data_IF_296241523419
#
_entry.id   IF_296241523419
#
_cell.length_a   1.000
_cell.length_b   1.000
_cell.length_c   1.000
_cell.angle_alpha   90.00
_cell.angle_beta   90.00
_cell.angle_gamma   90.00
#
_symmetry.space_group_name_H-M   'P 1'
#
loop_
_entity.id
_entity.type
_entity.pdbx_description
1 polymer ?
#
# COMPACT_ATOMS: atom_id res chain seq x y z
N UNK A 1 21.13 -19.05 -11.76
CA UNK A 1 20.76 -19.68 -10.57
C UNK A 1 19.97 -19.19 -9.67
N UNK A 2 18.87 -19.38 -8.94
CA UNK A 2 18.18 -18.65 -7.93
C UNK A 2 18.36 -19.00 -6.89
N UNK A 3 19.02 -17.65 -6.27
CA UNK A 3 19.11 -18.25 -4.53
C UNK A 3 18.22 -17.46 -3.91
N UNK A 4 17.53 -17.82 -2.60
CA UNK A 4 16.95 -17.56 -1.24
C UNK A 4 18.15 -18.03 -0.09
N UNK A 5 17.49 -17.00 0.87
CA UNK A 5 17.75 -17.25 2.09
C UNK A 5 16.65 -17.86 3.09
N UNK A 6 16.82 -18.95 3.56
CA UNK A 6 15.66 -19.27 4.29
C UNK A 6 16.32 -19.52 6.26
N UNK A 7 15.22 -20.23 6.45
CA UNK A 7 15.91 -20.53 8.03
C UNK A 7 16.10 -22.63 7.71
N UNK A 8 17.45 -22.92 8.25
CA UNK A 8 17.68 -24.43 8.18
C UNK A 8 16.66 -25.47 9.21
N UNK A 9 16.30 -26.30 8.40
CA UNK A 9 14.92 -27.03 9.22
C UNK A 9 13.59 -26.45 9.42
N UNK A 10 13.69 -25.40 8.68
CA UNK A 10 12.23 -25.17 8.63
C UNK A 10 11.06 -25.97 7.71
N UNK A 11 9.71 -25.07 7.66
CA UNK A 11 8.94 -25.46 6.64
C UNK A 11 8.40 -24.56 5.90
N UNK A 12 9.72 -23.87 5.40
CA UNK A 12 9.37 -22.76 4.18
C UNK A 12 8.73 -21.60 4.90
N UNK A 13 7.71 -21.56 6.05
CA UNK A 13 6.56 -20.76 6.72
C UNK A 13 7.45 -19.62 6.97
N UNK A 14 6.69 -18.21 7.29
CA UNK A 14 7.27 -16.72 7.76
C UNK A 14 7.43 -17.56 8.98
N UNK A 15 6.44 -18.26 9.90
CA UNK A 15 6.36 -18.21 11.45
C UNK A 15 7.64 -18.91 11.48
N UNK A 16 8.10 -19.77 10.92
CA UNK A 16 9.02 -20.81 11.55
C UNK A 16 9.99 -20.45 11.17
N UNK A 17 10.46 -19.35 9.91
CA UNK A 17 11.72 -18.56 9.90
C UNK A 17 11.66 -17.46 11.10
N UNK A 18 10.45 -16.90 11.04
CA UNK A 18 11.10 -15.99 12.56
C UNK A 18 11.54 -16.85 13.51
N UNK A 19 10.52 -17.88 13.75
CA UNK A 19 10.83 -18.60 15.46
C UNK A 19 12.74 -19.04 15.15
N UNK A 20 13.31 -19.64 14.01
CA UNK A 20 14.54 -20.33 13.98
C UNK A 20 15.16 -19.19 13.36
N UNK A 21 15.08 -17.82 12.74
CA UNK A 21 16.34 -17.13 12.94
C UNK A 21 16.43 -16.05 13.43
N UNK A 22 15.18 -15.18 13.72
CA UNK A 22 15.07 -14.50 14.68
C UNK A 22 14.73 -14.48 16.03
N UNK A 23 14.66 -15.69 16.16
CA UNK A 23 14.31 -16.36 17.49
C UNK A 23 12.96 -16.13 18.50
N UNK A 24 12.20 -15.74 17.71
CA UNK A 24 11.13 -15.37 17.85
C UNK A 24 10.99 -13.77 17.34
N UNK A 25 11.22 -13.06 18.53
CA UNK A 25 11.61 -11.71 19.10
C UNK A 25 13.03 -11.52 19.10
N UNK A 26 13.66 -12.26 20.35
CA UNK A 26 14.88 -12.41 21.10
C UNK A 26 15.91 -11.72 20.48
N UNK A 27 16.20 -11.85 18.82
CA UNK A 27 16.78 -11.19 18.38
C UNK A 27 16.59 -10.00 17.30
N UNK A 28 15.53 -9.66 17.60
CA UNK A 28 15.21 -8.22 17.10
C UNK A 28 15.97 -6.81 17.78
N UNK A 29 16.48 -6.95 18.96
CA UNK A 29 17.31 -5.72 18.95
C UNK A 29 18.52 -6.01 19.02
N UNK A 30 18.80 -7.25 18.62
CA UNK A 30 20.34 -7.13 17.58
C UNK A 30 20.15 -7.07 16.76
N UNK A 31 19.27 -7.19 15.36
CA UNK A 31 19.02 -7.11 14.29
C UNK A 31 18.79 -5.38 14.13
N UNK A 32 17.97 -4.63 15.51
CA UNK A 32 17.98 -3.67 15.11
C UNK A 32 17.79 -2.91 14.14
N UNK A 33 18.56 -1.93 13.42
CA UNK A 33 17.95 -1.28 11.83
C UNK A 33 18.97 -1.08 11.21
N UNK A 34 20.17 -2.25 11.34
CA UNK A 34 21.03 -2.52 10.09
C UNK A 34 20.81 -2.75 9.31
N UNK A 35 21.47 -3.11 8.08
CA UNK A 35 21.66 -3.64 6.62
C UNK A 35 22.70 -4.95 7.16
N UNK A 36 22.47 -5.68 6.41
CA UNK A 36 23.31 -7.16 6.40
C UNK A 36 24.08 -7.46 4.94
N UNK A 37 25.25 -8.04 4.63
CA UNK A 37 25.58 -8.61 3.88
C UNK A 37 26.46 -10.11 3.87
N UNK A 38 26.11 -11.17 3.52
CA UNK A 38 26.85 -11.95 2.92
C UNK A 38 27.83 -11.66 1.45
N UNK A 39 28.51 -11.44 1.36
CA UNK A 39 29.69 -11.17 0.00
C UNK A 39 30.48 -12.64 -0.42
N UNK A 40 30.23 -13.01 -1.10
CA UNK A 40 31.63 -14.37 -1.76
C UNK A 40 32.51 -13.65 -2.41
N UNK A 41 33.52 -14.09 -2.07
CA UNK A 41 34.72 -13.40 -2.49
C UNK A 41 36.06 -14.39 -2.46
N UNK A 42 37.02 -14.14 -3.82
CA UNK A 42 38.18 -15.50 -3.53
C UNK A 42 38.82 -15.69 -2.68
N UNK A 43 38.72 -14.77 -1.63
CA UNK A 43 39.43 -15.16 -0.25
C UNK A 43 38.51 -15.62 0.40
N UNK A 44 37.23 -16.05 0.64
CA UNK A 44 36.54 -16.07 1.46
C UNK A 44 36.61 -15.75 2.83
N UNK A 45 36.19 -16.31 3.88
CA UNK A 45 36.53 -16.29 5.41
C UNK A 45 36.65 -17.97 5.72
N UNK A 46 36.87 -17.89 7.32
CA UNK A 46 36.37 -18.87 7.92
C UNK A 46 35.33 -18.71 9.04
N UNK A 47 34.65 -19.65 9.06
CA UNK A 47 33.62 -20.02 9.82
C UNK A 47 33.86 -21.00 10.93
N UNK A 48 32.90 -20.94 12.21
CA UNK A 48 33.64 -21.68 13.26
C UNK A 48 32.30 -23.28 13.51
N UNK A 49 32.54 -23.93 13.94
CA UNK A 49 31.94 -25.10 14.21
C UNK A 49 31.60 -25.52 15.83
N UNK A 50 31.17 -24.00 16.44
CA UNK A 50 30.91 -24.12 17.88
C UNK A 50 30.20 -24.88 18.46
N UNK A 51 29.07 -25.46 18.13
CA UNK A 51 28.02 -26.43 18.47
C UNK A 51 28.37 -27.93 18.10
N UNK A 52 29.81 -27.93 17.17
CA UNK A 52 29.97 -29.70 16.96
C UNK A 52 31.43 -29.49 17.97
N UNK A 53 32.78 -29.27 17.13
CA UNK A 53 34.05 -29.83 17.94
C UNK A 53 34.59 -28.56 18.07
N UNK A 54 34.37 -27.41 17.93
CA UNK A 54 34.73 -25.85 17.87
C UNK A 54 36.46 -25.31 16.65
N UNK A 55 35.71 -26.02 15.54
CA UNK A 55 37.11 -26.63 14.85
C UNK A 55 36.43 -24.67 13.95
N UNK A 56 37.73 -24.71 13.25
CA UNK A 56 37.63 -23.37 12.30
C UNK A 56 37.61 -24.56 10.20
N UNK A 57 36.47 -24.02 10.46
CA UNK A 57 36.72 -23.96 8.25
C UNK A 57 36.15 -22.82 7.24
N UNK A 58 37.53 -23.32 6.05
CA UNK A 58 37.17 -21.84 5.13
C UNK A 58 35.76 -22.17 4.80
N UNK A 59 35.15 -20.90 4.03
CA UNK A 59 33.96 -20.72 3.99
C UNK A 59 34.72 -19.60 2.68
N UNK A 60 33.37 -20.13 1.25
CA UNK A 60 33.72 -18.99 -0.13
C UNK A 60 33.28 -17.52 0.26
N UNK A 61 32.81 -16.94 1.78
CA UNK A 61 31.75 -15.82 1.99
C UNK A 61 32.41 -15.04 3.04
N UNK A 62 32.05 -14.06 3.51
CA UNK A 62 32.26 -12.89 4.48
C UNK A 62 30.79 -12.01 4.78
N UNK A 63 30.51 -12.28 6.05
CA UNK A 63 29.54 -11.62 6.19
C UNK A 63 30.04 -10.17 7.05
N UNK A 64 28.70 -9.57 7.13
CA UNK A 64 29.40 -7.83 7.08
C UNK A 64 27.35 -7.61 7.66
N UNK A 65 27.74 -6.46 8.92
CA UNK A 65 26.84 -5.38 9.28
C UNK A 65 27.41 -4.04 9.00
N UNK A 66 26.34 -3.46 7.81
CA UNK A 66 26.68 -2.54 6.64
C UNK A 66 26.27 -0.88 6.89
N UNK A 67 25.89 -0.63 8.24
CA UNK A 67 25.55 0.27 8.92
C UNK A 67 24.17 0.40 8.91
N UNK A 68 23.76 1.95 8.67
CA UNK A 68 22.13 2.03 8.80
C UNK A 68 21.97 2.34 7.64
N UNK A 69 21.16 2.16 6.43
CA UNK A 69 21.07 3.23 5.21
C UNK A 69 22.37 3.61 4.69
N UNK A 70 22.90 3.35 4.71
CA UNK A 70 24.80 3.39 4.56
C UNK A 70 25.37 2.25 3.52
N UNK A 71 24.75 1.66 2.56
CA UNK A 71 24.88 0.32 1.96
C UNK A 71 26.01 0.84 0.96
N UNK A 72 26.34 1.58 0.65
CA UNK A 72 27.72 1.56 -0.25
C UNK A 72 29.34 2.31 0.49
N UNK A 73 28.80 2.67 1.71
CA UNK A 73 29.84 3.21 2.89
C UNK A 73 30.49 2.54 3.66
N UNK A 74 31.80 1.49 3.36
CA UNK A 74 32.70 0.66 3.99
C UNK A 74 33.21 1.44 5.36
N UNK A 75 32.89 2.40 5.73
CA UNK A 75 33.37 2.96 7.01
C UNK A 75 32.78 2.62 8.00
N UNK A 76 31.42 2.08 8.02
CA UNK A 76 30.85 1.64 8.66
C UNK A 76 30.34 0.58 9.29
N UNK A 77 31.22 -0.60 7.87
CA UNK A 77 30.87 -1.78 7.95
C UNK A 77 31.47 -2.36 9.35
N UNK A 78 31.13 -3.43 9.55
CA UNK A 78 31.44 -4.22 10.79
C UNK A 78 31.66 -6.29 10.53
N UNK A 79 33.01 -6.48 10.36
CA UNK A 79 32.89 -7.60 10.32
C UNK A 79 32.07 -8.61 11.50
N UNK A 80 31.85 -9.45 10.42
CA UNK A 80 30.49 -10.30 11.56
C UNK A 80 31.41 -11.55 11.64
N UNK A 81 31.09 -12.36 13.00
CA UNK A 81 31.52 -14.12 12.78
C UNK A 81 30.34 -15.24 12.68
N UNK A 82 31.10 -15.91 11.32
CA UNK A 82 29.71 -17.14 10.93
C UNK A 82 30.10 -18.08 11.62
N UNK A 83 29.61 -18.43 12.60
CA UNK A 83 29.00 -20.30 13.06
C UNK A 83 28.35 -21.13 12.28
N UNK A 84 28.99 -21.88 11.84
CA UNK A 84 28.12 -23.33 10.97
C UNK A 84 27.99 -24.23 11.97
N UNK A 85 26.77 -24.89 11.46
CA UNK A 85 26.23 -26.21 11.97
C UNK A 85 25.92 -27.23 10.77
N UNK A 86 26.89 -27.98 11.08
CA UNK A 86 26.39 -29.62 9.69
C UNK A 86 25.62 -30.18 10.32
N UNK A 87 26.09 -31.78 10.13
CA UNK A 87 25.55 -33.19 9.38
C UNK A 87 24.97 -33.06 11.24
N UNK A 88 25.32 -32.99 12.33
CA UNK A 88 25.17 -32.91 14.02
C UNK A 88 24.09 -32.30 13.98
N UNK A 89 23.82 -31.16 12.86
CA UNK A 89 22.39 -30.02 13.57
C UNK A 89 21.06 -30.73 12.44
N UNK A 90 21.57 -31.65 11.52
CA UNK A 90 20.94 -32.17 10.32
C UNK A 90 20.86 -31.01 9.12
N UNK A 91 22.26 -30.29 9.47
CA UNK A 91 22.20 -29.53 7.96
C UNK A 91 23.68 -30.40 7.07
N UNK A 92 23.77 -29.54 5.74
CA UNK A 92 24.82 -30.29 4.80
C UNK A 92 24.86 -31.91 4.89
N UNK A 93 25.53 -32.49 3.29
CA UNK A 93 26.17 -33.61 3.44
C UNK A 93 27.13 -34.26 3.94
N UNK A 94 28.15 -33.52 3.92
CA UNK A 94 29.11 -33.67 4.04
C UNK A 94 29.96 -32.93 5.49
N UNK A 95 30.75 -33.90 6.22
CA UNK A 95 31.59 -33.26 7.47
C UNK A 95 32.95 -32.70 7.30
N UNK A 96 32.78 -31.08 8.08
CA UNK A 96 34.29 -30.47 8.16
C UNK A 96 34.24 -29.59 6.94
N UNK A 97 33.46 -29.12 6.37
CA UNK A 97 33.11 -28.89 5.24
C UNK A 97 32.08 -27.80 4.93
N UNK A 98 32.16 -26.46 4.75
CA UNK A 98 30.82 -25.84 4.40
C UNK A 98 30.48 -26.45 3.37
N UNK A 99 29.34 -26.84 3.21
CA UNK A 99 28.76 -27.46 1.57
C UNK A 99 27.37 -27.26 1.65
N UNK A 100 26.64 -28.08 0.21
CA UNK A 100 25.37 -27.59 -0.03
C UNK A 100 24.93 -28.97 -0.93
N UNK A 101 23.64 -29.70 0.04
CA UNK A 101 23.15 -30.56 -0.34
C UNK A 101 21.92 -30.73 0.71
N UNK A 102 21.43 -31.99 0.05
CA UNK A 102 19.95 -31.75 1.23
C UNK A 102 18.85 -31.02 0.13
N UNK A 103 17.73 -31.18 0.86
CA UNK A 103 16.36 -30.52 0.19
C UNK A 103 15.74 -29.73 1.49
N UNK A 104 15.44 -28.59 1.13
CA UNK A 104 14.72 -27.91 1.61
C UNK A 104 13.00 -27.68 0.94
N UNK A 105 12.26 -27.23 2.29
CA UNK A 105 10.91 -27.57 2.04
C UNK A 105 10.18 -26.01 1.74
N UNK A 106 11.41 -25.05 1.71
CA UNK A 106 10.56 -24.24 1.05
C UNK A 106 9.81 -23.70 -0.12
N UNK A 107 10.05 -24.67 -1.05
CA UNK A 107 8.88 -24.72 -2.54
C UNK A 107 8.50 -26.15 -1.84
N UNK A 108 7.45 -26.72 -3.17
CA UNK A 108 6.58 -28.02 -2.90
C UNK A 108 7.42 -29.31 -3.58
N UNK A 109 8.59 -28.63 -4.47
CA UNK A 109 9.24 -30.20 -5.23
C UNK A 109 10.51 -30.42 -3.84
N UNK A 110 11.01 -31.42 -4.14
CA UNK A 110 12.27 -32.02 -4.07
C UNK A 110 13.70 -31.85 -4.47
N UNK A 111 13.77 -30.25 -5.07
CA UNK A 111 14.81 -29.84 -5.58
C UNK A 111 15.27 -28.55 -4.95
N UNK A 112 15.21 -28.58 -4.13
CA UNK A 112 16.08 -26.79 -3.45
C UNK A 112 17.13 -27.68 -2.71
N UNK A 113 18.28 -27.66 -2.71
CA UNK A 113 19.85 -27.90 -2.02
C UNK A 113 19.87 -27.03 -1.57
N UNK A 114 19.95 -27.05 -0.30
CA UNK A 114 20.55 -26.30 0.96
C UNK A 114 21.96 -26.10 1.85
N UNK A 115 22.63 -24.85 1.95
CA UNK A 115 23.79 -24.87 2.52
C UNK A 115 24.00 -25.41 3.86
N UNK A 116 24.89 -25.86 4.61
CA UNK A 116 24.87 -25.75 5.97
C UNK A 116 24.11 -24.39 6.94
N UNK A 117 23.58 -24.73 7.83
CA UNK A 117 23.27 -23.86 8.97
C UNK A 117 24.38 -22.32 9.47
N UNK A 118 23.89 -21.44 8.83
CA UNK A 118 24.99 -20.55 9.35
C UNK A 118 24.62 -19.43 10.05
N UNK A 119 24.98 -18.78 11.38
CA UNK A 119 24.45 -17.85 12.54
C UNK A 119 25.88 -17.04 12.01
N UNK A 120 24.86 -15.73 12.14
CA UNK A 120 25.56 -14.48 12.15
C UNK A 120 25.76 -14.25 13.17
N UNK A 121 26.93 -13.64 14.36
CA UNK A 121 27.30 -13.22 15.65
C UNK A 121 28.03 -11.89 15.20
N UNK A 122 27.75 -10.63 15.79
CA UNK A 122 28.67 -9.75 16.07
C UNK A 122 29.95 -10.24 17.00
N UNK A 123 31.11 -9.29 16.31
CA UNK A 123 32.26 -9.50 17.40
C UNK A 123 32.03 -8.40 19.14
N UNK A 124 32.64 -9.29 19.93
CA UNK A 124 32.64 -8.26 20.68
C UNK A 124 33.20 -6.71 20.59
N UNK A 125 34.02 -6.39 19.94
CA UNK A 125 35.33 -5.50 19.44
C UNK A 125 34.34 -5.06 17.81
N UNK A 126 33.37 -3.85 17.84
CA UNK A 126 32.17 -3.39 16.34
C UNK A 126 33.12 -2.28 15.82
N UNK A 127 34.32 -2.11 16.45
CA UNK A 127 35.16 -0.87 15.87
C UNK A 127 34.87 -1.44 13.88
N UNK A 128 34.65 -0.49 13.07
CA UNK A 128 34.42 -0.94 11.56
C UNK A 128 35.90 -1.24 11.01
N UNK A 129 34.99 -2.12 10.39
CA UNK A 129 36.58 -3.11 9.48
C UNK A 129 35.90 -4.75 10.17
N UNK A 130 37.60 -5.43 10.25
CA UNK A 130 37.33 -6.58 10.62
C UNK A 130 38.32 -6.92 12.25
N UNK A 131 38.57 -6.19 12.70
CA UNK A 131 39.56 -6.12 13.70
C UNK A 131 38.69 -7.14 14.84
N UNK A 132 37.39 -6.90 15.40
CA UNK A 132 36.85 -8.16 15.93
C UNK A 132 36.70 -9.01 15.25
N UNK A 133 36.37 -9.70 13.81
CA UNK A 133 36.41 -11.00 13.07
C UNK A 133 37.59 -11.48 13.39
N UNK A 134 38.63 -10.79 13.16
CA UNK A 134 40.23 -11.49 13.53
C UNK A 134 40.95 -11.35 14.87
N UNK A 135 40.25 -10.55 15.93
CA UNK A 135 40.65 -11.16 17.38
C UNK A 135 39.61 -12.54 17.75
N UNK A 136 38.47 -13.11 17.25
CA UNK A 136 37.96 -13.96 17.60
C UNK A 136 38.06 -15.17 17.36
N UNK A 137 39.02 -15.02 15.80
CA UNK A 137 39.45 -16.18 14.93
C UNK A 137 40.91 -16.03 15.45
N UNK A 138 41.28 -15.79 15.99
CA UNK A 138 42.79 -15.44 17.20
C UNK A 138 42.44 -16.41 18.42
N UNK A 139 41.74 -15.61 19.04
CA UNK A 139 41.13 -16.98 20.53
C UNK A 139 39.96 -17.50 20.65
N UNK A 140 39.09 -17.65 19.87
CA UNK A 140 37.77 -18.44 20.18
C UNK A 140 36.87 -17.78 21.30
N UNK A 141 37.49 -16.70 22.58
CA UNK A 141 36.78 -16.69 23.48
C UNK A 141 35.27 -16.04 23.30
N UNK A 142 35.17 -14.98 23.43
CA UNK A 142 33.77 -14.64 23.44
C UNK A 142 33.09 -13.89 22.30
N UNK A 143 31.44 -14.42 22.14
CA UNK A 143 31.29 -13.81 20.71
C UNK A 143 30.10 -12.29 21.53
N UNK A 144 29.87 -11.46 20.39
CA UNK A 144 28.75 -10.71 20.90
C UNK A 144 27.32 -11.35 20.67
N UNK A 145 26.22 -10.43 20.09
CA UNK A 145 25.11 -10.75 20.11
C UNK A 145 24.86 -11.49 18.90
N UNK A 146 23.92 -12.52 19.11
CA UNK A 146 23.14 -13.11 17.83
C UNK A 146 22.45 -12.91 16.80
N UNK A 147 22.72 -12.48 15.67
CA UNK A 147 21.87 -11.55 14.64
C UNK A 147 20.68 -12.29 13.98
N UNK A 148 21.04 -13.22 14.05
CA UNK A 148 20.54 -14.39 12.70
C UNK A 148 21.38 -15.66 12.98
N UNK A 149 19.89 -17.07 13.31
CA UNK A 149 20.26 -18.41 13.62
C UNK A 149 19.67 -18.64 12.38
N UNK A 150 20.77 -19.92 11.90
CA UNK A 150 20.14 -20.92 11.52
C UNK A 150 20.14 -20.52 9.94
N UNK A 151 20.52 -19.60 9.13
CA UNK A 151 20.17 -19.11 7.99
C UNK A 151 20.97 -20.32 7.16
N UNK A 152 20.10 -20.79 6.14
CA UNK A 152 20.92 -21.31 4.96
C UNK A 152 20.70 -20.50 3.33
N UNK A 153 21.65 -20.83 2.84
CA UNK A 153 21.32 -20.63 1.19
C UNK A 153 20.10 -21.85 0.59
N UNK A 154 19.29 -21.32 -0.23
CA UNK A 154 18.97 -22.41 -0.94
C UNK A 154 18.57 -21.79 -2.82
N UNK A 155 19.34 -22.90 -2.98
CA UNK A 155 19.53 -22.96 -4.75
C UNK A 155 17.56 -23.29 -5.14
N UNK A 156 16.77 -22.67 -5.13
CA UNK A 156 15.74 -23.16 -5.87
C UNK A 156 15.38 -23.49 -6.90
N UNK A 157 14.57 -25.17 -7.01
CA UNK A 157 14.12 -25.57 -8.38
C UNK A 157 15.33 -26.12 -9.15
N UNK A 158 16.69 -26.04 -8.38
CA UNK A 158 18.01 -26.43 -8.72
C UNK A 158 18.57 -28.07 -8.86
N UNK A 159 17.53 -28.88 -8.00
CA UNK A 159 17.75 -30.48 -8.11
C UNK A 159 16.88 -31.31 -8.57
N UNK A 160 16.93 -31.97 -9.73
CA UNK A 160 15.76 -32.84 -9.65
C UNK A 160 16.46 -33.91 -10.39
N UNK A 161 17.55 -34.76 -9.91
CA UNK A 161 18.02 -36.30 -9.52
C UNK A 161 19.56 -36.38 -9.76
N UNK A 162 20.18 -37.42 -8.85
CA UNK A 162 21.75 -37.36 -8.94
C UNK A 162 22.45 -37.82 -9.82
N UNK A 163 23.44 -37.86 -10.27
CA UNK A 163 24.23 -37.09 -9.22
C UNK A 163 24.63 -35.80 -10.20
N UNK A 164 23.37 -35.07 -8.74
CA UNK A 164 23.87 -33.20 -9.17
C UNK A 164 25.07 -33.07 -8.09
N UNK A 165 26.10 -32.22 -8.26
CA UNK A 165 27.30 -31.51 -7.80
C UNK A 165 26.55 -30.17 -7.86
N UNK A 166 25.70 -29.92 -6.24
CA UNK A 166 25.23 -28.19 -6.22
C UNK A 166 26.23 -27.59 -5.91
N UNK A 167 26.75 -26.09 -7.29
CA UNK A 167 27.86 -25.56 -7.18
C UNK A 167 27.54 -24.70 -5.42
N UNK A 168 27.99 -23.77 -5.07
CA UNK A 168 27.98 -22.68 -4.06
C UNK A 168 27.88 -21.54 -4.89
N UNK A 169 27.45 -20.69 -4.21
CA UNK A 169 26.91 -19.06 -5.01
C UNK A 169 28.53 -18.49 -5.60
N UNK A 170 28.60 -18.39 -6.79
CA UNK A 170 29.90 -17.53 -7.47
C UNK A 170 30.43 -16.52 -6.57
N UNK A 171 31.96 -16.52 -6.88
CA UNK A 171 32.51 -15.44 -6.28
C UNK A 171 31.64 -13.98 -6.57
N UNK A 172 31.56 -12.60 -6.43
CA UNK A 172 31.33 -11.73 -6.54
C UNK A 172 29.80 -11.67 -5.82
N UNK A 173 29.17 -12.95 -5.70
CA UNK A 173 27.87 -12.66 -5.49
C UNK A 173 27.74 -12.17 -4.37
N UNK A 174 26.33 -11.44 -3.93
CA UNK A 174 25.90 -10.36 -2.72
C UNK A 174 24.80 -10.61 -2.20
N UNK A 175 24.91 -11.37 -0.93
CA UNK A 175 23.31 -11.19 -0.32
C UNK A 175 22.99 -10.33 0.57
N UNK A 176 22.07 -9.55 0.15
CA UNK A 176 21.85 -8.02 1.30
C UNK A 176 20.49 -8.50 1.77
N UNK A 177 20.35 -8.55 3.26
CA UNK A 177 19.24 -8.14 3.79
C UNK A 177 19.06 -6.66 4.60
N UNK A 178 17.89 -6.19 4.11
CA UNK A 178 17.65 -4.98 4.07
C UNK A 178 16.40 -4.99 5.78
N UNK A 179 16.87 -4.30 6.47
CA UNK A 179 15.76 -3.35 7.64
C UNK A 179 14.88 -2.29 6.89
N UNK A 180 13.88 -2.50 7.86
CA UNK A 180 13.20 -0.98 7.49
C UNK A 180 13.87 -0.02 8.70
N UNK A 181 14.25 0.98 8.38
CA UNK A 181 14.84 1.82 8.85
C UNK A 181 13.95 2.83 9.86
N UNK A 182 14.13 3.21 10.93
CA UNK A 182 12.69 4.08 11.54
C UNK A 182 13.14 5.58 11.44
N UNK A 183 12.49 6.15 11.94
CA UNK A 183 12.82 7.90 10.68
C UNK A 183 14.03 8.55 12.01
N UNK A 184 15.03 8.50 11.94
CA UNK A 184 16.25 9.03 12.28
C UNK A 184 16.25 10.54 12.98
N UNK A 185 16.90 11.09 13.82
CA UNK A 185 16.51 12.64 14.10
C UNK A 185 18.03 12.87 12.53
N UNK A 186 16.92 14.13 12.05
CA UNK A 186 17.71 14.49 10.75
C UNK A 186 16.86 14.32 9.47
N UNK A 187 16.24 13.10 9.61
CA UNK A 187 14.63 13.02 8.14
C UNK A 187 14.17 13.90 8.11
N UNK A 188 13.85 14.27 6.83
CA UNK A 188 13.21 15.27 6.31
C UNK A 188 11.98 14.48 5.58
N UNK A 189 10.77 14.49 6.20
CA UNK A 189 9.54 14.06 5.90
C UNK A 189 8.51 14.79 4.86
N UNK A 190 8.71 15.11 3.53
CA UNK A 190 7.83 15.80 2.77
C UNK A 190 6.48 14.99 2.45
N UNK A 191 5.13 15.92 2.60
CA UNK A 191 4.10 15.48 1.89
C UNK A 191 3.57 16.26 1.11
N UNK A 192 3.36 15.68 -0.24
CA UNK A 192 2.60 16.75 -1.11
C UNK A 192 0.95 16.27 -1.16
N UNK A 193 0.34 17.78 -1.14
CA UNK A 193 -1.13 17.43 -1.55
C UNK A 193 -1.46 17.59 -3.61
N UNK A 194 -0.27 17.37 -3.66
CA UNK A 194 -0.44 18.17 -5.40
C UNK A 194 -1.41 16.69 -5.99
N UNK A 195 -2.27 16.93 -6.82
CA UNK A 195 -2.93 16.26 -7.25
C UNK A 195 -4.85 16.32 -6.72
N UNK A 196 -4.03 16.52 -5.05
CA UNK A 196 -5.82 16.38 -4.43
C UNK A 196 -6.45 18.18 -4.35
N UNK A 197 -5.97 19.07 -4.89
CA UNK A 197 -6.89 20.64 -5.10
C UNK A 197 -8.06 20.56 -5.71
N UNK A 198 -8.76 20.82 -5.59
CA UNK A 198 -10.41 21.52 -5.76
C UNK A 198 -10.00 22.01 -7.63
N UNK A 199 -10.58 21.17 -8.18
CA UNK A 199 -10.38 21.79 -10.18
C UNK A 199 -11.91 22.47 -10.27
N UNK A 200 -11.44 23.86 -10.67
CA UNK A 200 -12.67 24.31 -11.20
C UNK A 200 -13.48 23.19 -11.95
N UNK A 201 -14.92 23.69 -11.97
CA UNK A 201 -16.01 22.38 -12.73
C UNK A 201 -15.10 22.55 -14.26
N UNK A 202 -15.11 21.47 -15.30
CA UNK A 202 -15.16 21.75 -16.60
C UNK A 202 -16.08 22.13 -17.35
N UNK A 203 -16.46 23.19 -18.27
CA UNK A 203 -17.40 23.13 -19.11
C UNK A 203 -18.45 22.36 -19.56
N UNK A 204 -18.09 21.20 -19.83
CA UNK A 204 -18.53 19.68 -19.93
C UNK A 204 -19.67 19.45 -18.63
N UNK A 205 -18.84 19.46 -17.70
CA UNK A 205 -19.26 18.97 -16.29
C UNK A 205 -20.58 20.20 -15.87
N UNK A 206 -20.17 21.20 -16.04
CA UNK A 206 -21.54 22.53 -16.15
C UNK A 206 -22.50 22.23 -16.84
N UNK A 207 -22.76 22.02 -18.19
CA UNK A 207 -23.50 21.55 -18.79
C UNK A 207 -24.66 20.40 -18.56
N UNK A 208 -23.49 19.28 -17.97
CA UNK A 208 -24.46 17.54 -17.64
C UNK A 208 -25.13 18.57 -16.39
N UNK A 209 -24.30 19.48 -15.52
CA UNK A 209 -25.48 19.93 -13.96
C UNK A 209 -26.52 20.61 -14.64
N UNK A 210 -26.76 21.42 -15.27
CA UNK A 210 -27.66 22.05 -15.98
C UNK A 210 -28.57 21.12 -16.68
N UNK A 211 -28.56 20.33 -17.26
CA UNK A 211 -29.24 19.39 -17.93
C UNK A 211 -29.80 18.35 -17.17
N UNK A 212 -29.50 17.74 -15.50
CA UNK A 212 -30.22 17.45 -14.84
C UNK A 212 -31.68 18.19 -14.26
N UNK A 213 -31.64 19.87 -14.02
CA UNK A 213 -32.27 20.69 -13.90
C UNK A 213 -33.79 20.45 -14.12
N UNK A 214 -35.04 19.92 -13.19
CA UNK A 214 -36.27 19.52 -13.56
C UNK A 214 -36.96 20.17 -12.88
N UNK A 215 -38.62 20.06 -13.21
CA UNK A 215 -39.44 20.44 -12.38
C UNK A 215 -40.28 19.28 -12.12
N UNK A 216 -40.79 18.79 -10.88
CA UNK A 216 -41.98 17.58 -10.87
C UNK A 216 -43.02 18.29 -9.56
N UNK A 217 -44.49 18.01 -10.32
CA UNK A 217 -44.82 16.69 -11.62
C UNK A 217 -44.77 17.65 -12.98
N UNK A 218 -44.46 17.27 -13.60
CA UNK A 218 -45.01 17.77 -15.06
C UNK A 218 -44.95 17.18 -15.82
N UNK A 219 -46.67 17.12 -16.69
CA UNK A 219 -47.69 18.04 -16.17
C UNK A 219 -48.15 17.46 -14.85
N UNK A 220 -48.10 18.53 -14.08
CA UNK A 220 -49.69 18.83 -13.38
C UNK A 220 -50.41 18.50 -13.46
N UNK A 221 -51.79 17.60 -13.12
CA UNK A 221 -52.52 17.40 -13.44
C UNK A 221 -53.60 17.01 -12.12
N UNK A 222 -53.88 18.21 -11.39
CA UNK A 222 -55.09 18.11 -10.56
C UNK A 222 -56.08 17.39 -9.87
N UNK A 223 -56.35 16.14 -10.39
CA UNK A 223 -57.14 15.49 -10.39
C UNK A 223 -57.68 13.94 -10.40
N UNK A 224 -57.75 13.77 -8.79
CA UNK A 224 -58.62 12.02 -8.27
C UNK A 224 -59.81 12.47 -7.86
N UNK A 225 -60.49 11.85 -8.44
CA UNK A 225 -62.04 11.69 -7.75
C UNK A 225 -61.98 10.91 -6.54
N UNK A 226 -60.60 10.71 -5.66
CA UNK A 226 -61.49 9.85 -4.41
C UNK A 226 -60.51 10.28 -3.17
N UNK A 227 -59.70 11.80 -3.52
CA UNK A 227 -58.57 12.40 -2.33
C UNK A 227 -58.81 13.43 -1.77
N UNK A 228 -59.54 12.95 -0.76
CA UNK A 228 -59.73 13.58 0.57
C UNK A 228 -58.19 14.10 0.88
N UNK A 229 -58.11 15.41 0.74
CA UNK A 229 -56.91 16.41 0.96
C UNK A 229 -57.11 17.60 0.34
N UNK A 230 -57.15 18.64 1.24
CA UNK A 230 -56.83 19.64 0.97
C UNK A 230 -55.17 20.44 0.92
N UNK A 231 -54.42 19.95 -0.32
CA UNK A 231 -53.07 20.07 -0.47
C UNK A 231 -53.00 21.32 -1.12
N UNK A 232 -52.26 22.25 -1.13
CA UNK A 232 -52.20 23.25 -1.72
C UNK A 232 -51.93 22.99 -3.20
N UNK A 233 -51.51 23.80 -4.66
CA UNK A 233 -51.17 22.93 -5.85
C UNK A 233 -49.54 23.18 -5.63
N UNK A 234 -48.90 22.16 -5.76
CA UNK A 234 -47.40 22.87 -5.45
C UNK A 234 -46.66 21.71 -6.49
N UNK A 235 -45.57 22.84 -6.95
CA UNK A 235 -44.35 21.97 -8.16
C UNK A 235 -43.11 22.40 -7.37
N UNK A 236 -42.01 21.36 -7.60
CA UNK A 236 -41.09 21.42 -6.88
C UNK A 236 -39.88 21.23 -8.30
N UNK A 237 -39.00 22.46 -8.20
CA UNK A 237 -37.88 22.80 -8.95
C UNK A 237 -37.02 21.18 -8.23
N UNK A 238 -35.88 20.72 -9.27
CA UNK A 238 -35.26 19.73 -8.30
C UNK A 238 -33.75 19.98 -9.19
N UNK A 239 -32.59 19.27 -8.23
CA UNK A 239 -31.59 19.30 -9.08
C UNK A 239 -31.11 20.83 -9.06
N UNK A 240 -31.05 21.62 -8.23
CA UNK A 240 -31.18 23.38 -7.93
C UNK A 240 -30.03 23.20 -7.56
N UNK A 241 -28.99 24.28 -8.09
CA UNK A 241 -27.91 24.96 -7.34
C UNK A 241 -28.74 25.84 -5.88
N UNK A 242 -27.21 26.14 -5.09
CA UNK A 242 -27.34 27.33 -3.97
C UNK A 242 -28.47 28.89 -4.32
N UNK A 243 -27.85 29.20 -5.80
CA UNK A 243 -28.07 30.73 -5.77
C UNK A 243 -28.47 30.68 -7.56
N UNK A 244 -29.96 30.72 -7.72
CA UNK A 244 -30.36 30.61 -8.96
C UNK A 244 -31.82 31.62 -8.91
N UNK A 245 -32.45 32.23 -10.48
CA UNK A 245 -33.33 32.72 -10.83
C UNK A 245 -33.98 32.00 -11.49
N UNK A 246 -35.15 31.86 -11.55
CA UNK A 246 -36.60 31.06 -12.03
C UNK A 246 -37.44 32.16 -12.47
N UNK A 247 -37.72 31.63 -13.50
CA UNK A 247 -38.89 33.10 -14.45
C UNK A 247 -39.59 32.00 -15.62
N UNK A 248 -41.17 32.27 -14.87
CA UNK A 248 -41.90 31.45 -15.65
C UNK A 248 -42.29 32.80 -16.66
N UNK A 249 -42.54 32.53 -17.98
CA UNK A 249 -43.91 32.44 -19.21
C UNK A 249 -44.68 32.04 -19.19
N UNK A 250 -45.45 32.74 -19.92
CA UNK A 250 -46.73 31.96 -20.93
C UNK A 250 -46.29 32.27 -22.63
N UNK A 251 -46.87 30.94 -23.50
CA UNK A 251 -46.38 30.47 -24.36
C UNK A 251 -46.25 32.05 -25.47
N UNK A 252 -47.08 33.14 -24.78
CA UNK A 252 -47.49 34.70 -25.91
C UNK A 252 -45.80 35.30 -25.31
N UNK A 253 -44.90 34.83 -24.71
CA UNK A 253 -43.52 35.49 -24.14
C UNK A 253 -44.12 36.45 -22.64
N UNK A 254 -45.20 36.56 -22.02
CA UNK A 254 -45.54 37.44 -21.07
C UNK A 254 -45.06 36.66 -20.09
N UNK A 255 -44.77 37.69 -19.06
CA UNK A 255 -43.78 37.28 -17.80
C UNK A 255 -44.79 37.05 -16.83
N UNK A 256 -44.64 35.77 -16.05
CA UNK A 256 -46.18 35.40 -14.87
C UNK A 256 -45.66 35.34 -13.61
N UNK A 257 -44.14 34.85 -13.55
CA UNK A 257 -43.62 35.26 -12.31
C UNK A 257 -41.89 35.00 -12.21
N UNK A 258 -41.62 35.84 -10.97
CA UNK A 258 -39.81 35.79 -10.99
C UNK A 258 -39.78 35.14 -9.52
N UNK A 259 -38.57 34.37 -9.37
CA UNK A 259 -38.34 33.95 -8.24
C UNK A 259 -37.06 33.78 -7.59
N UNK A 260 -36.60 34.34 -7.09
CA UNK A 260 -35.09 34.06 -6.51
C UNK A 260 -34.97 33.30 -5.56
N UNK A 261 -33.96 32.09 -5.95
CA UNK A 261 -33.64 31.22 -4.99
C UNK A 261 -32.12 31.29 -4.46
N UNK A 262 -32.59 31.76 -3.14
CA UNK A 262 -30.61 31.98 -2.47
C UNK A 262 -31.01 31.19 -0.69
N UNK A 263 -30.66 29.78 -1.18
CA UNK A 263 -31.79 28.87 0.11
C UNK A 263 -30.25 28.02 -0.13
N UNK A 264 -28.96 27.76 0.70
CA UNK A 264 -27.87 27.25 1.29
C UNK A 264 -28.03 25.25 1.22
N UNK A 265 -29.31 25.04 1.87
CA UNK A 265 -29.67 24.05 2.29
C UNK A 265 -30.53 22.73 1.66
N UNK A 266 -30.90 23.85 0.60
CA UNK A 266 -31.98 22.68 -0.57
C UNK A 266 -31.56 22.33 -1.91
N UNK A 267 -31.32 21.48 -2.12
CA UNK A 267 -31.46 20.76 -4.38
C UNK A 267 -32.67 21.21 -4.59
N UNK A 268 -33.81 21.32 -4.29
CA UNK A 268 -35.14 21.84 -4.43
C UNK A 268 -35.60 22.57 -4.33
N UNK A 269 -36.57 23.57 -4.91
CA UNK A 269 -37.37 24.62 -4.98
C UNK A 269 -38.49 24.44 -5.10
N UNK A 270 -39.71 25.05 -3.88
CA UNK A 270 -41.04 24.47 -3.65
C UNK A 270 -41.46 25.93 -4.48
N UNK A 271 -42.72 25.61 -5.28
CA UNK A 271 -43.58 26.81 -6.21
C UNK A 271 -44.84 26.60 -6.14
N UNK A 272 -45.46 27.30 -5.19
CA UNK A 272 -46.80 27.25 -4.80
C UNK A 272 -48.10 27.93 -6.17
N UNK A 273 -47.39 27.17 -7.63
CA UNK A 273 -48.36 27.81 -8.48
C UNK A 273 -48.69 28.58 -8.71
N UNK A 274 -48.24 30.59 -7.72
CA UNK A 274 -48.84 31.58 -8.08
C UNK A 274 -47.95 32.51 -8.76
N UNK A 275 -48.91 33.81 -9.83
CA UNK A 275 -48.10 34.74 -10.43
C UNK A 275 -47.24 35.87 -9.55
N UNK A 276 -46.95 36.52 -9.95
CA UNK A 276 -46.08 37.52 -9.14
C UNK A 276 -47.93 38.58 -7.91
N UNK A 277 -48.52 38.81 -9.13
CA UNK A 277 -49.64 38.88 -8.27
C UNK A 277 -50.24 38.52 -7.30
N UNK A 278 -50.02 37.09 -6.68
CA UNK A 278 -50.65 36.10 -5.94
C UNK A 278 -51.64 35.90 -6.30
N UNK A 279 -52.22 35.56 -7.66
CA UNK A 279 -53.02 35.00 -8.30
C UNK A 279 -52.94 33.68 -8.30
N UNK A 280 -53.65 32.79 -8.60
CA UNK A 280 -53.05 31.16 -9.32
C UNK A 280 -53.28 31.10 -10.63
N UNK A 281 -52.27 29.99 -11.07
CA UNK A 281 -51.80 30.14 -12.19
C UNK A 281 -53.01 29.43 -13.40
N UNK A 282 -53.30 30.02 -14.72
CA UNK A 282 -54.24 29.51 -15.40
C UNK A 282 -53.66 28.26 -15.72
N UNK A 283 -54.71 26.89 -16.19
CA UNK A 283 -54.19 25.92 -17.06
C UNK A 283 -54.13 26.23 -17.95
N UNK A 284 -52.75 25.56 -18.42
CA UNK A 284 -52.13 26.07 -19.74
C UNK A 284 -50.32 25.51 -19.97
N UNK A 285 -50.14 25.48 -20.90
CA UNK A 285 -48.49 25.45 -20.85
C UNK A 285 -47.51 26.59 -21.26
N UNK A 286 -46.23 26.51 -20.31
CA UNK A 286 -45.52 27.44 -19.46
C UNK A 286 -43.86 27.53 -20.40
N UNK A 287 -43.23 28.02 -20.21
CA UNK A 287 -41.86 28.00 -20.12
C UNK A 287 -41.52 28.49 -19.06
N UNK A 288 -39.95 27.63 -18.48
CA UNK A 288 -38.99 28.24 -17.48
C UNK A 288 -38.31 28.57 -17.62
N UNK A 289 -37.51 29.64 -17.39
CA UNK A 289 -36.44 30.06 -17.81
C UNK A 289 -35.48 29.93 -16.14
N UNK A 290 -34.60 28.96 -16.20
CA UNK A 290 -33.07 28.59 -14.93
C UNK A 290 -32.16 29.36 -15.53
N UNK A 291 -31.96 30.65 -14.40
CA UNK A 291 -30.89 31.05 -15.16
C UNK A 291 -29.74 31.12 -13.40
N UNK A 292 -28.21 30.22 -13.65
CA UNK A 292 -27.42 30.23 -12.72
C UNK A 292 -26.26 31.02 -12.84
N UNK A 293 -26.09 31.85 -11.90
CA UNK A 293 -24.92 32.88 -12.05
C UNK A 293 -23.47 32.14 -12.28
N UNK A 294 -23.06 32.42 -13.56
CA UNK A 294 -21.28 32.02 -13.73
C UNK A 294 -21.39 30.26 -14.17
N UNK A 295 -22.63 29.74 -14.43
CA UNK A 295 -22.67 28.59 -15.10
C UNK A 295 -23.67 28.45 -16.29
N UNK A 296 -24.45 28.88 -16.41
CA UNK A 296 -25.49 29.43 -17.88
C UNK A 296 -26.82 29.03 -17.28
N UNK A 297 -27.80 28.66 -18.41
CA UNK A 297 -29.12 29.00 -18.04
C UNK A 297 -29.90 27.45 -19.27
N UNK A 298 -31.27 27.66 -18.80
CA UNK A 298 -31.56 26.27 -19.07
C UNK A 298 -33.53 26.32 -19.43
N UNK A 299 -33.80 26.20 -20.37
CA UNK A 299 -35.62 26.25 -20.41
C UNK A 299 -36.07 24.97 -20.21
N UNK A 300 -37.69 24.83 -19.74
CA UNK A 300 -37.80 23.43 -19.44
C UNK A 300 -39.38 24.35 -19.63
N UNK A 301 -40.06 23.11 -20.55
CA UNK A 301 -41.70 23.16 -20.54
C UNK A 301 -42.42 22.39 -19.73
N UNK A 302 -43.45 23.41 -19.07
CA UNK A 302 -44.00 22.55 -18.20
C UNK A 302 -45.35 23.15 -18.40
N UNK A 303 -46.60 21.82 -18.27
CA UNK A 303 -47.90 21.94 -18.30
C UNK A 303 -48.61 21.80 -17.10
N UNK A 304 -49.52 22.87 -16.98
CA UNK A 304 -50.28 22.69 -15.73
C UNK A 304 -51.74 22.53 -16.15
N UNK A 305 -52.46 21.97 -15.45
CA UNK A 305 -53.84 21.80 -14.88
C UNK A 305 -54.55 21.73 -14.33
N UNK A 306 -54.46 23.30 -13.76
CA UNK A 306 -55.45 23.39 -12.62
C UNK A 306 -56.92 23.08 -12.21
N UNK A 307 -56.87 22.73 -10.98
CA UNK A 307 -58.05 22.22 -10.44
C UNK A 307 -59.44 23.54 -11.01
N UNK A 308 -60.53 22.87 -11.99
CA UNK A 308 -61.51 23.86 -12.04
C UNK A 308 -62.31 24.16 -10.50
N UNK A 309 -62.54 25.51 -9.92
CA UNK A 309 -63.52 25.46 -9.25
C UNK A 309 -64.98 26.19 -9.79
N UNK A 310 -65.77 25.02 -10.09
CA UNK A 310 -66.77 25.32 -10.78
C UNK A 310 -68.20 25.79 -9.65
N UNK A 311 -69.17 26.65 -10.26
CA UNK A 311 -70.14 27.03 -9.83
C UNK A 311 -71.29 26.53 -8.95
#
# INVERSE_FOLDING_TARGET
MIWGINAGGADGSFASFNTRTLRGQNNLDAVGSYDYEMRFTASGGRAFRRFSDGEIVPVPFELWQIGIGTLDDPADDVRMIPIICESTCGAGTNELTYDIGGDHRVSGGDDDPNTDWIYWYLPVDQTPGQSGYESYRSTADQLGEEVFARTVLVALDHGIAPPYTPELPEEGTVFRISTLKPFLVGDQATFSTAGFESTPFSQSEQTATLDAIGIVPNPYTGASRYETTSRPEEVRFTDMPFVATIRVFALNGSLVRTIEKRSADASWFTWDLRTDTGRQLASGIYLIHVEIPGVGQKVIKFGYIGRRWGD
#
